data_IF_539452786586
#
_entry.id   IF_539452786586
#
_cell.length_a   1.000
_cell.length_b   1.000
_cell.length_c   1.000
_cell.angle_alpha   90.00
_cell.angle_beta   90.00
_cell.angle_gamma   90.00
#
_symmetry.space_group_name_H-M   'P 1'
#
loop_
_entity.id
_entity.type
_entity.pdbx_description
1 polymer ?
#
# COMPACT_ATOMS: atom_id res chain seq x y z
N UNK A 1 7.00 -10.14 20.98
CA UNK A 1 7.17 -10.35 19.64
C UNK A 1 5.78 -9.96 18.88
N UNK A 2 6.39 -8.78 18.23
CA UNK A 2 5.24 -7.87 17.25
C UNK A 2 4.90 -8.40 16.03
N UNK A 3 3.71 -8.96 16.28
CA UNK A 3 2.95 -9.34 15.44
C UNK A 3 2.49 -8.57 13.48
N UNK A 4 2.46 -9.15 12.98
CA UNK A 4 1.70 -8.52 11.47
C UNK A 4 0.71 -8.87 10.92
N UNK A 5 0.11 -8.04 9.75
CA UNK A 5 -0.40 -8.64 8.68
C UNK A 5 -0.92 -7.84 7.50
N UNK A 6 -0.89 -8.50 6.32
CA UNK A 6 -0.57 -7.85 5.48
C UNK A 6 -2.17 -8.11 4.53
N UNK A 7 -2.22 -7.09 3.59
CA UNK A 7 -3.46 -6.59 2.92
C UNK A 7 -2.66 -6.55 1.53
N UNK A 8 -3.47 -6.77 0.37
CA UNK A 8 -3.30 -6.22 -1.18
C UNK A 8 -4.51 -6.49 -1.85
N UNK A 9 -4.74 -5.61 -2.63
CA UNK A 9 -5.80 -5.12 -3.56
C UNK A 9 -5.36 -5.20 -4.95
N UNK A 10 -5.75 -5.81 -5.83
CA UNK A 10 -5.60 -5.95 -6.94
C UNK A 10 -6.47 -5.85 -8.16
N UNK A 11 -6.31 -5.23 -9.70
CA UNK A 11 -7.05 -5.19 -10.30
C UNK A 11 -7.34 -6.63 -11.20
N UNK A 12 -8.00 -6.94 -11.75
CA UNK A 12 -9.29 -7.85 -12.44
C UNK A 12 -8.80 -7.12 -14.22
N UNK A 13 -8.03 -7.79 -15.03
CA UNK A 13 -7.76 -6.98 -16.23
C UNK A 13 -8.13 -8.44 -17.39
N UNK A 14 -8.85 -7.78 -18.44
CA UNK A 14 -8.74 -8.46 -19.68
C UNK A 14 -7.66 -8.75 -20.31
N UNK A 15 -7.57 -10.48 -20.46
CA UNK A 15 -5.98 -10.48 -21.17
C UNK A 15 -5.56 -10.29 -22.70
N UNK A 16 -6.75 -9.86 -22.92
CA UNK A 16 -6.57 -9.48 -24.83
C UNK A 16 -6.51 -7.61 -25.05
N UNK A 17 -7.63 -6.61 -23.81
CA UNK A 17 -7.48 -5.17 -24.38
C UNK A 17 -6.91 -4.38 -23.02
N UNK A 18 -6.68 -5.50 -21.89
CA UNK A 18 -5.71 -4.83 -20.66
C UNK A 18 -6.71 -3.76 -19.91
N UNK A 19 -7.97 -3.71 -20.18
CA UNK A 19 -8.70 -3.38 -19.86
C UNK A 19 -9.30 -3.72 -18.37
N UNK A 20 -10.07 -3.18 -17.25
CA UNK A 20 -10.29 -3.98 -16.22
C UNK A 20 -11.90 -4.56 -16.41
N UNK A 21 -12.35 -5.16 -15.64
CA UNK A 21 -13.29 -6.62 -15.83
C UNK A 21 -14.13 -6.63 -14.91
N UNK A 22 -15.00 -6.30 -14.69
CA UNK A 22 -15.44 -6.24 -13.62
C UNK A 22 -16.52 -7.82 -13.17
N UNK A 23 -15.27 -8.71 -12.50
CA UNK A 23 -15.54 -10.12 -12.24
C UNK A 23 -15.11 -10.47 -10.57
N UNK A 24 -15.09 -9.55 -10.12
CA UNK A 24 -14.64 -9.57 -8.52
C UNK A 24 -15.55 -10.35 -7.64
N UNK A 25 -16.94 -10.55 -7.53
CA UNK A 25 -17.49 -11.51 -7.10
C UNK A 25 -17.54 -12.76 -7.48
N UNK A 26 -17.62 -13.16 -9.03
CA UNK A 26 -17.03 -14.66 -9.32
C UNK A 26 -15.80 -15.00 -9.22
N UNK A 27 -15.17 -13.90 -9.24
CA UNK A 27 -13.11 -14.40 -8.48
C UNK A 27 -12.95 -15.01 -7.25
N UNK A 28 -13.79 -14.03 -6.76
CA UNK A 28 -13.98 -14.08 -5.29
C UNK A 28 -14.78 -15.38 -4.83
N UNK A 29 -15.51 -15.50 -5.00
CA UNK A 29 -16.34 -16.66 -4.96
C UNK A 29 -15.77 -18.13 -5.04
N UNK A 30 -15.15 -17.89 -6.73
CA UNK A 30 -14.34 -19.37 -7.16
C UNK A 30 -12.74 -19.36 -6.10
N UNK A 31 -12.30 -18.23 -5.54
CA UNK A 31 -11.25 -18.60 -4.53
C UNK A 31 -11.39 -18.88 -3.94
N UNK A 32 -12.51 -18.71 -2.86
CA UNK A 32 -12.72 -18.83 -1.42
C UNK A 32 -13.50 -20.10 -1.69
N UNK A 33 -13.64 -20.61 -3.10
CA UNK A 33 -14.04 -22.41 -2.98
C UNK A 33 -13.24 -22.88 -2.46
N UNK A 34 -11.85 -23.07 -2.82
CA UNK A 34 -10.63 -23.64 -3.15
C UNK A 34 -10.04 -23.70 -2.07
N UNK A 35 -9.41 -24.86 -1.72
CA UNK A 35 -9.18 -25.53 -0.57
C UNK A 35 -7.71 -24.54 0.20
N UNK A 36 -7.35 -23.85 -0.83
CA UNK A 36 -6.26 -22.37 -0.31
C UNK A 36 -6.66 -21.89 0.38
N UNK A 37 -7.69 -21.35 0.56
CA UNK A 37 -8.11 -20.17 0.87
C UNK A 37 -9.06 -20.32 2.14
N UNK A 38 -8.82 -19.57 3.15
CA UNK A 38 -9.75 -19.47 4.61
C UNK A 38 -10.90 -18.52 4.04
N UNK A 39 -12.37 -18.51 4.74
CA UNK A 39 -13.08 -17.55 4.68
C UNK A 39 -12.58 -16.16 5.37
N UNK A 40 -12.41 -15.54 4.71
CA UNK A 40 -12.48 -13.72 4.76
C UNK A 40 -10.75 -13.33 4.30
N UNK A 41 -10.00 -13.89 4.09
CA UNK A 41 -9.00 -13.80 3.34
C UNK A 41 -8.68 -13.38 1.88
N UNK A 42 -10.22 -13.36 1.51
CA UNK A 42 -10.56 -13.20 -0.06
C UNK A 42 -11.81 -12.19 0.00
N UNK A 43 -11.74 -10.72 -0.35
CA UNK A 43 -13.01 -10.14 -0.36
C UNK A 43 -13.21 -9.09 -1.30
N UNK A 44 -14.06 -8.22 -1.94
CA UNK A 44 -14.64 -7.34 -2.83
C UNK A 44 -14.45 -6.07 -2.03
N UNK A 45 -13.33 -5.61 -3.25
CA UNK A 45 -13.18 -4.11 -2.76
C UNK A 45 -14.30 -3.15 -3.63
N UNK A 46 -13.82 -1.97 -3.64
CA UNK A 46 -14.95 -1.13 -3.69
C UNK A 46 -15.49 -1.64 -5.28
N UNK A 47 -15.08 -1.27 -6.29
CA UNK A 47 -14.99 -1.31 -7.52
C UNK A 47 -15.12 -2.80 -7.92
N UNK A 48 -15.92 -3.60 -8.76
CA UNK A 48 -16.52 -4.53 -9.67
C UNK A 48 -15.14 -5.15 -10.33
N UNK A 49 -14.19 -4.63 -10.45
CA UNK A 49 -13.07 -4.77 -10.95
C UNK A 49 -11.20 -5.25 -9.96
N UNK A 50 -11.66 -5.03 -8.87
CA UNK A 50 -11.17 -5.29 -7.80
C UNK A 50 -11.01 -6.17 -6.98
N UNK A 51 -10.19 -6.74 -6.23
CA UNK A 51 -9.83 -7.93 -5.57
C UNK A 51 -8.90 -7.48 -4.29
N UNK A 52 -9.45 -7.72 -2.97
CA UNK A 52 -8.68 -7.71 -1.87
C UNK A 52 -8.06 -8.82 -1.50
N UNK A 53 -6.89 -9.43 -1.14
CA UNK A 53 -6.58 -10.41 -0.27
C UNK A 53 -5.85 -9.72 1.10
N UNK A 54 -5.94 -10.75 2.52
CA UNK A 54 -5.21 -10.47 3.94
C UNK A 54 -4.96 -12.12 4.18
N UNK A 55 -3.78 -11.42 4.47
CA UNK A 55 -3.25 -12.61 5.31
C UNK A 55 -3.59 -12.79 6.83
N UNK A 56 -3.47 -14.02 7.56
CA UNK A 56 -2.92 -14.49 8.80
C UNK A 56 -2.54 -13.14 8.98
N UNK A 57 -2.67 -13.05 11.17
CA UNK A 57 -1.90 -12.42 11.80
C UNK A 57 -0.55 -13.55 11.21
N UNK A 58 0.94 -13.08 11.06
CA UNK A 58 1.91 -13.68 11.30
C UNK A 58 3.11 -13.48 12.28
N UNK A 59 3.61 -14.16 12.54
CA UNK A 59 4.87 -13.89 13.35
C UNK A 59 6.06 -13.77 12.69
N UNK A 60 6.47 -14.02 11.64
CA UNK A 60 7.59 -14.39 11.21
C UNK A 60 7.82 -13.37 9.20
N UNK A 61 8.51 -13.18 8.69
CA UNK A 61 8.43 -12.80 7.40
C UNK A 61 8.14 -13.98 6.43
N UNK A 62 8.81 -14.85 6.65
CA UNK A 62 8.34 -16.20 5.68
C UNK A 62 6.73 -17.04 6.27
N UNK A 63 6.28 -17.07 6.88
CA UNK A 63 5.00 -16.91 6.98
C UNK A 63 4.30 -16.22 5.81
N UNK A 64 4.38 -15.02 6.21
CA UNK A 64 3.67 -13.77 5.46
C UNK A 64 4.21 -13.60 3.95
N UNK A 65 5.43 -14.17 3.70
CA UNK A 65 5.54 -15.12 1.98
C UNK A 65 4.86 -16.07 1.66
N UNK A 66 4.96 -16.84 2.59
CA UNK A 66 4.21 -18.14 2.30
C UNK A 66 2.72 -18.09 1.98
N UNK A 67 2.04 -17.26 2.73
CA UNK A 67 0.55 -16.21 2.76
C UNK A 67 -0.09 -15.66 1.50
N UNK A 68 1.59 -14.62 0.97
CA UNK A 68 1.03 -14.01 0.08
C UNK A 68 1.31 -14.50 -1.33
N UNK A 69 1.89 -15.73 -0.93
CA UNK A 69 2.38 -16.38 -2.75
C UNK A 69 1.35 -16.85 -2.86
N UNK A 70 0.56 -18.05 -1.50
CA UNK A 70 -0.81 -19.03 -1.87
C UNK A 70 -2.26 -17.91 -2.01
N UNK A 71 -2.10 -16.80 -1.69
CA UNK A 71 -3.00 -15.85 -2.13
C UNK A 71 -3.36 -15.52 -3.45
N UNK A 72 -2.36 -14.85 -3.76
CA UNK A 72 -1.80 -14.00 -5.27
C UNK A 72 -2.30 -15.41 -6.51
N UNK A 73 -1.66 -16.77 -5.85
CA UNK A 73 -1.97 -17.84 -6.84
C UNK A 73 -3.23 -18.77 -6.44
N UNK A 74 -4.00 -18.18 -5.43
CA UNK A 74 -5.80 -18.71 -6.02
C UNK A 74 -6.29 -17.92 -6.81
N UNK A 75 -5.78 -16.54 -5.72
CA UNK A 75 -6.78 -15.53 -6.94
C UNK A 75 -6.66 -15.20 -8.27
N UNK A 76 -5.02 -15.41 -8.77
CA UNK A 76 -4.57 -15.47 -10.00
C UNK A 76 -5.29 -16.31 -10.67
N UNK A 77 -5.58 -17.85 -10.06
CA UNK A 77 -5.85 -19.28 -10.79
C UNK A 77 -7.73 -18.92 -10.91
N UNK A 78 -7.99 -18.71 -9.74
CA UNK A 78 -9.42 -18.09 -10.26
C UNK A 78 -9.63 -17.08 -11.26
N UNK A 79 -9.00 -15.81 -11.21
CA UNK A 79 -8.74 -15.27 -12.28
C UNK A 79 -9.31 -15.36 -13.71
N UNK A 80 -7.80 -16.49 -14.20
CA UNK A 80 -7.87 -17.22 -14.68
C UNK A 80 -9.33 -18.33 -15.64
N UNK A 81 -9.67 -18.66 -14.32
CA UNK A 81 -11.15 -19.69 -15.10
C UNK A 81 -12.13 -18.76 -15.31
N UNK A 82 -12.15 -17.60 -15.28
CA UNK A 82 -13.66 -16.52 -15.60
C UNK A 82 -12.81 -15.75 -16.34
N UNK A 83 -11.58 -15.73 -17.37
CA UNK A 83 -11.45 -15.29 -18.28
C UNK A 83 -10.51 -14.03 -18.23
N UNK A 84 -10.20 -13.93 -16.63
CA UNK A 84 -9.45 -12.74 -16.77
C UNK A 84 -7.88 -12.68 -16.15
N UNK A 85 -7.37 -11.82 -15.74
CA UNK A 85 -5.90 -11.78 -15.60
C UNK A 85 -6.02 -10.54 -13.85
N UNK A 86 -5.35 -11.59 -13.08
CA UNK A 86 -4.70 -10.31 -11.81
C UNK A 86 -3.85 -9.59 -12.41
N UNK A 87 -3.76 -8.20 -12.42
CA UNK A 87 -2.88 -7.26 -12.06
C UNK A 87 -2.67 -7.02 -11.05
N UNK A 88 -0.71 -6.75 -10.73
CA UNK A 88 -0.25 -6.61 -9.46
C UNK A 88 0.22 -4.99 -9.62
N UNK A 89 -0.56 -4.35 -10.93
CA UNK A 89 0.11 -2.81 -10.11
C UNK A 89 -1.43 -1.92 -9.37
N UNK A 90 -0.33 -0.67 -8.59
CA UNK A 90 -1.34 0.25 -8.36
C UNK A 90 -2.51 1.30 -8.53
N UNK A 91 -2.61 0.97 -9.97
CA UNK A 91 -3.27 1.74 -11.11
C UNK A 91 -3.77 1.12 -12.64
N UNK A 92 -4.83 0.98 -12.37
CA UNK A 92 -5.31 0.51 -13.61
C UNK A 92 -4.57 1.45 -14.60
N UNK A 93 -3.35 0.47 -15.87
CA UNK A 93 -3.13 1.35 -16.55
C UNK A 93 -3.69 2.24 -17.84
N UNK A 94 -4.64 1.55 -18.29
CA UNK A 94 -6.16 1.97 -19.02
C UNK A 94 -7.30 1.55 -18.35
N UNK A 95 -8.18 2.67 -18.76
CA UNK A 95 -9.61 2.69 -18.46
C UNK A 95 -10.74 2.98 -19.38
N UNK A 96 -11.91 1.95 -19.65
CA UNK A 96 -12.75 2.50 -20.72
C UNK A 96 -13.28 3.39 -20.57
N UNK A 97 -14.00 3.88 -21.20
CA UNK A 97 -14.76 5.41 -21.31
C UNK A 97 -15.97 5.01 -20.24
N UNK A 98 -17.08 4.00 -19.90
CA UNK A 98 -17.79 3.12 -19.31
C UNK A 98 -17.03 3.18 -17.96
N UNK A 99 -17.48 3.81 -16.62
CA UNK A 99 -16.83 3.31 -15.57
C UNK A 99 -17.19 2.34 -14.99
N UNK A 100 -16.25 1.56 -14.38
CA UNK A 100 -16.43 0.02 -13.50
C UNK A 100 -18.03 0.22 -12.38
N UNK A 101 -18.76 -0.40 -12.47
CA UNK A 101 -19.68 -0.45 -11.57
C UNK A 101 -19.04 -0.65 -9.94
N UNK A 102 -19.97 0.14 -9.25
CA UNK A 102 -19.05 0.13 -7.33
C UNK A 102 -19.79 -1.59 -7.20
N UNK A 103 -19.26 -2.14 -6.13
CA UNK A 103 -19.45 -3.51 -5.66
C UNK A 103 -20.68 -2.89 -4.97
N UNK A 104 -21.81 -3.95 -4.82
CA UNK A 104 -23.14 -3.48 -4.17
C UNK A 104 -23.33 -3.49 -2.77
N UNK A 105 -22.59 -3.13 -1.81
CA UNK A 105 -22.78 -2.58 -0.62
C UNK A 105 -23.03 -0.95 -0.51
N UNK A 106 -23.67 -1.33 0.69
CA UNK A 106 -25.11 0.01 0.65
C UNK A 106 -23.67 1.36 1.06
N UNK A 107 -22.60 1.07 1.71
CA UNK A 107 -21.48 2.12 2.23
C UNK A 107 -20.62 2.81 0.41
N UNK A 108 -20.77 1.56 -0.28
CA UNK A 108 -19.86 1.92 -1.57
C UNK A 108 -20.94 2.66 -2.80
N UNK A 109 -22.34 2.36 -2.61
CA UNK A 109 -23.41 2.97 -3.48
C UNK A 109 -23.25 4.41 -2.37
N UNK A 110 -23.27 4.80 -1.62
CA UNK A 110 -23.19 5.81 -0.45
C UNK A 110 -22.03 7.26 -1.19
N UNK A 111 -20.96 6.28 -1.46
CA UNK A 111 -19.56 6.67 -1.86
C UNK A 111 -19.83 7.15 -3.20
N UNK A 112 -20.49 6.39 -3.58
CA UNK A 112 -20.78 6.78 -5.38
C UNK A 112 -21.75 8.43 -5.67
N UNK A 113 -22.68 8.21 -4.73
CA UNK A 113 -23.46 9.34 -4.90
C UNK A 113 -22.93 10.50 -4.59
N UNK A 114 -21.95 10.35 -3.19
CA UNK A 114 -21.48 11.62 -2.45
C UNK A 114 -20.19 12.22 -3.73
N UNK A 115 -19.69 11.65 -4.22
CA UNK A 115 -18.01 11.31 -5.31
C UNK A 115 -18.52 10.46 -6.24
N UNK A 116 -19.39 10.45 -7.08
CA UNK A 116 -19.35 10.06 -8.50
C UNK A 116 -17.67 9.61 -8.99
N UNK A 117 -17.42 11.11 -9.82
CA UNK A 117 -16.25 10.92 -10.49
C UNK A 117 -15.04 10.54 -9.44
N UNK A 118 -15.12 10.78 -8.31
CA UNK A 118 -13.51 9.68 -7.50
C UNK A 118 -13.78 8.95 -7.37
N UNK A 119 -15.08 8.39 -6.90
CA UNK A 119 -15.07 6.85 -7.32
C UNK A 119 -14.94 6.38 -8.64
N UNK A 120 -15.34 6.93 -9.65
CA UNK A 120 -15.23 6.79 -11.01
C UNK A 120 -13.74 6.00 -11.33
N UNK A 121 -12.99 6.45 -10.39
CA UNK A 121 -11.49 6.99 -10.61
C UNK A 121 -10.95 6.37 -9.91
N UNK A 122 -11.59 5.46 -8.68
CA UNK A 122 -10.90 4.54 -7.70
C UNK A 122 -10.29 3.26 -8.11
N UNK A 123 -9.79 3.33 -9.73
CA UNK A 123 -8.82 1.91 -10.37
C UNK A 123 -7.51 2.16 -9.81
N UNK A 124 -7.80 2.03 -8.66
CA UNK A 124 -5.91 2.20 -7.55
C UNK A 124 -5.92 0.84 -6.33
N UNK A 125 -4.68 0.44 -6.52
CA UNK A 125 -4.29 -0.28 -5.28
C UNK A 125 -3.53 -0.55 -4.67
N UNK A 126 -3.79 -0.67 -3.16
CA UNK A 126 -2.91 -0.60 -2.22
C UNK A 126 -1.98 -1.84 -1.72
N UNK A 127 -1.24 -1.86 -0.76
CA UNK A 127 -0.57 -2.76 0.29
C UNK A 127 -1.03 -1.95 1.57
N UNK A 128 -1.52 -2.66 2.32
CA UNK A 128 -1.64 -2.50 3.76
C UNK A 128 -1.07 -3.49 4.77
N UNK A 129 -0.38 -2.57 5.46
CA UNK A 129 0.69 -3.52 6.69
C UNK A 129 0.11 -3.28 7.91
N UNK A 130 -0.34 -4.02 8.79
CA UNK A 130 -0.74 -3.87 10.28
C UNK A 130 0.13 -4.41 10.92
N UNK A 131 0.56 -3.59 12.40
CA UNK A 131 1.73 -4.19 13.08
C UNK A 131 1.03 -3.88 14.71
N UNK A 132 0.93 -5.14 14.98
CA UNK A 132 0.63 -5.14 16.95
C UNK A 132 1.24 -3.84 17.50
N UNK A 133 0.76 -3.15 18.40
CA UNK A 133 0.66 -2.37 19.04
C UNK A 133 0.07 -2.57 20.24
N UNK A 134 0.91 -3.06 21.70
CA UNK A 134 0.25 -2.90 22.89
C UNK A 134 -1.00 -2.47 23.75
N UNK A 135 -0.90 -0.89 23.59
CA UNK A 135 -2.05 -0.42 23.51
C UNK A 135 -2.21 0.92 22.62
N UNK A 136 -3.38 1.88 22.39
CA UNK A 136 -3.68 2.86 21.66
C UNK A 136 -2.91 4.32 21.93
N UNK A 137 -2.55 4.27 22.85
CA UNK A 137 -1.70 5.37 23.59
C UNK A 137 -0.29 5.05 23.03
N UNK A 138 0.19 4.14 23.04
CA UNK A 138 1.57 3.53 22.44
C UNK A 138 1.67 3.29 20.51
N UNK A 139 0.15 2.98 20.34
CA UNK A 139 -0.11 3.51 18.66
C UNK A 139 -0.10 4.80 18.20
N UNK A 140 -0.40 5.63 19.27
CA UNK A 140 -0.45 7.52 18.77
C UNK A 140 0.96 7.59 18.95
N UNK A 141 1.61 7.39 19.28
CA UNK A 141 3.05 7.52 20.00
C UNK A 141 3.99 6.92 19.09
N UNK A 142 3.60 5.78 18.37
CA UNK A 142 4.57 5.33 17.02
C UNK A 142 3.95 6.03 16.22
N UNK A 143 2.85 6.41 15.48
CA UNK A 143 2.61 6.90 14.36
C UNK A 143 2.71 8.42 14.47
N UNK A 144 3.17 9.17 15.57
CA UNK A 144 3.87 10.58 15.71
C UNK A 144 5.21 9.86 15.04
N UNK A 145 5.87 9.05 15.13
CA UNK A 145 7.37 8.98 15.18
C UNK A 145 7.46 8.05 13.58
N UNK A 146 6.84 7.37 13.55
CA UNK A 146 6.47 6.77 11.90
C UNK A 146 6.14 7.75 10.72
N UNK A 147 5.62 8.43 10.89
CA UNK A 147 5.02 9.78 10.02
C UNK A 147 6.12 10.72 9.31
N UNK A 148 7.03 10.62 9.40
CA UNK A 148 8.63 11.29 8.76
C UNK A 148 9.28 10.32 7.93
N UNK A 149 8.73 9.45 7.88
CA UNK A 149 8.98 7.97 6.94
C UNK A 149 8.00 7.54 6.21
N UNK A 150 6.60 7.71 6.23
CA UNK A 150 5.40 7.64 5.10
C UNK A 150 6.70 7.83 3.56
N UNK A 151 7.34 9.19 3.62
CA UNK A 151 7.57 9.61 2.26
C UNK A 151 8.87 8.35 1.43
N UNK A 152 9.65 8.06 2.56
CA UNK A 152 10.17 7.14 2.19
C UNK A 152 9.95 5.61 1.87
N UNK A 153 8.84 5.26 2.65
CA UNK A 153 7.95 3.99 2.31
C UNK A 153 7.27 4.04 1.04
N UNK A 154 6.36 5.16 0.77
CA UNK A 154 5.84 5.35 -0.67
C UNK A 154 6.89 5.27 -1.68
N UNK A 155 7.73 5.98 -1.64
CA UNK A 155 9.23 6.27 -2.96
C UNK A 155 9.62 4.90 -2.81
N UNK A 156 9.61 3.73 -2.02
CA UNK A 156 10.55 2.69 -2.01
C UNK A 156 9.32 1.33 -2.69
N UNK A 157 8.18 1.84 -2.56
CA UNK A 157 6.57 1.02 -2.76
C UNK A 157 6.19 1.54 -4.37
N UNK A 158 6.70 2.44 -4.86
CA UNK A 158 6.07 3.32 -5.78
C UNK A 158 5.89 1.89 -6.98
N UNK A 159 4.18 1.78 -7.59
CA UNK A 159 3.81 1.23 -8.70
C UNK A 159 3.03 1.55 -9.75
N UNK A 160 2.94 2.86 -9.57
CA UNK A 160 1.62 2.99 -10.29
C UNK A 160 2.09 4.12 -11.21
N UNK A 161 3.29 4.21 -12.15
CA UNK A 161 3.43 5.65 -13.10
C UNK A 161 2.69 5.46 -14.33
N UNK A 162 1.82 4.89 -14.42
CA UNK A 162 0.68 4.77 -16.05
C UNK A 162 -0.73 4.99 -15.40
N UNK A 163 -1.62 5.72 -16.50
CA UNK A 163 -2.93 6.24 -16.07
C UNK A 163 -3.53 6.62 -17.02
N UNK A 164 -4.26 6.27 -17.34
CA UNK A 164 -5.05 5.95 -19.10
C UNK A 164 -3.97 6.06 -20.01
N UNK A 165 -3.26 5.02 -20.27
CA UNK A 165 -2.50 4.62 -21.41
C UNK A 165 -1.10 5.45 -21.74
N UNK A 166 -0.88 6.70 -20.33
CA UNK A 166 0.02 7.36 -20.56
C UNK A 166 1.03 7.79 -19.52
N UNK A 167 2.08 7.45 -19.52
CA UNK A 167 3.19 7.88 -18.19
C UNK A 167 2.98 9.36 -18.02
N UNK A 168 2.39 9.30 -16.46
CA UNK A 168 1.68 10.40 -15.60
C UNK A 168 2.65 11.35 -14.96
N UNK A 169 4.26 10.61 -15.05
CA UNK A 169 5.64 11.47 -14.55
C UNK A 169 5.58 11.53 -12.99
N UNK A 170 4.49 10.58 -12.28
CA UNK A 170 4.32 10.00 -10.86
C UNK A 170 5.25 8.66 -11.33
N UNK A 171 5.77 8.51 -10.12
CA UNK A 171 6.10 7.23 -9.84
C UNK A 171 4.98 6.20 -8.91
N UNK A 172 4.29 7.09 -8.07
CA UNK A 172 2.94 6.64 -7.47
C UNK A 172 2.06 7.47 -7.91
N UNK A 173 1.16 7.20 -8.88
CA UNK A 173 -0.57 8.21 -9.09
C UNK A 173 -1.10 7.80 -8.62
N UNK A 174 -1.45 6.44 -7.90
CA UNK A 174 -2.23 6.12 -6.73
C UNK A 174 -2.21 7.14 -5.93
N UNK A 175 -1.32 7.61 -4.98
CA UNK A 175 -1.00 8.76 -4.34
C UNK A 175 -1.93 9.94 -4.43
N UNK A 176 -1.27 10.45 -6.17
CA UNK A 176 -2.28 11.26 -6.44
C UNK A 176 -3.64 11.26 -6.21
N UNK A 177 -4.03 10.11 -7.01
CA UNK A 177 -5.91 10.10 -6.78
C UNK A 177 -6.04 9.81 -5.55
N UNK A 178 -5.85 9.12 -4.39
CA UNK A 178 -6.25 9.04 -3.29
C UNK A 178 -6.01 10.35 -2.52
N UNK A 179 -4.99 11.58 -2.52
CA UNK A 179 -5.08 12.56 -1.99
C UNK A 179 -5.94 13.71 -2.46
N UNK A 180 -6.72 13.08 -3.18
CA UNK A 180 -8.38 14.08 -3.50
C UNK A 180 -9.50 13.99 -2.94
N UNK A 181 -9.57 13.16 -2.09
CA UNK A 181 -10.65 12.44 -1.01
C UNK A 181 -10.16 13.80 0.52
N UNK A 182 -11.11 14.06 1.43
CA UNK A 182 -11.24 15.16 1.96
C UNK A 182 -10.55 14.75 3.36
N UNK A 183 -10.34 13.35 3.66
CA UNK A 183 -9.61 13.72 5.28
C UNK A 183 -8.60 12.72 4.40
N UNK A 184 -7.56 12.83 3.75
CA UNK A 184 -6.36 12.06 2.96
C UNK A 184 -4.94 12.41 2.93
N UNK A 185 -3.84 11.62 2.71
CA UNK A 185 -2.63 12.17 3.06
C UNK A 185 -2.18 11.85 4.48
N UNK A 186 -0.42 12.49 4.60
CA UNK A 186 0.12 11.83 5.87
C UNK A 186 -0.74 12.27 7.20
N UNK A 187 -1.02 11.47 8.41
CA UNK A 187 -1.40 11.46 9.25
C UNK A 187 -0.57 12.80 10.21
N UNK A 188 -1.61 13.75 10.76
CA UNK A 188 -1.07 14.97 11.57
C UNK A 188 -0.45 14.38 12.51
N UNK A 189 -0.10 15.05 13.44
CA UNK A 189 0.60 15.08 14.76
C UNK A 189 -0.38 14.83 15.92
N UNK A 190 -0.30 13.97 16.90
CA UNK A 190 -1.31 13.83 18.14
C UNK A 190 -0.73 14.26 19.12
N UNK A 191 -1.02 15.28 19.96
CA UNK A 191 -0.54 14.94 21.32
C UNK A 191 -0.94 14.04 21.82
N UNK A 192 -2.15 13.03 22.38
CA UNK A 192 -2.20 11.71 23.13
C UNK A 192 -3.15 11.27 22.07
N UNK A 193 -3.99 10.39 22.75
CA UNK A 193 -5.13 9.36 22.26
C UNK A 193 -6.28 10.35 22.44
N UNK A 194 -6.62 11.25 23.74
CA UNK A 194 -7.55 12.04 23.71
C UNK A 194 -7.68 13.18 22.27
N UNK A 195 -6.63 13.69 22.30
CA UNK A 195 -6.50 13.99 20.80
C UNK A 195 -6.87 13.99 19.56
N UNK A 196 -6.27 12.62 18.98
CA UNK A 196 -6.75 11.72 18.25
C UNK A 196 -8.04 11.27 18.50
N UNK A 197 -8.68 10.86 19.15
CA UNK A 197 -10.07 10.41 19.43
C UNK A 197 -10.96 11.89 19.26
N UNK A 198 -10.98 12.96 19.70
CA UNK A 198 -11.46 14.14 19.57
C UNK A 198 -11.60 15.24 17.83
N UNK A 199 -10.58 14.90 17.26
CA UNK A 199 -10.06 15.45 16.20
C UNK A 199 -10.97 14.21 15.18
N UNK A 200 -10.81 13.07 15.17
CA UNK A 200 -11.93 12.43 14.65
C UNK A 200 -13.35 12.56 14.59
N UNK A 201 -13.65 12.34 15.91
CA UNK A 201 -15.13 12.75 16.38
C UNK A 201 -15.67 14.47 15.86
N UNK A 202 -14.65 15.48 15.70
CA UNK A 202 -15.27 16.21 15.14
C UNK A 202 -15.34 16.54 13.75
N UNK A 203 -14.61 15.82 12.74
CA UNK A 203 -14.91 15.46 11.40
C UNK A 203 -15.93 14.53 11.21
N UNK A 204 -16.39 13.62 12.72
CA UNK A 204 -18.04 13.12 11.95
C UNK A 204 -18.84 14.18 12.52
N UNK A 205 -18.72 14.79 13.73
CA UNK A 205 -19.87 15.55 13.78
C UNK A 205 -20.05 17.12 12.98
N UNK A 206 -19.16 17.50 12.20
CA UNK A 206 -19.15 17.98 10.93
C UNK A 206 -19.89 17.39 9.83
N UNK A 207 -19.96 15.92 9.71
CA UNK A 207 -20.45 15.59 8.67
C UNK A 207 -19.45 15.42 7.43
N UNK A 208 -18.46 15.76 7.70
CA UNK A 208 -17.42 15.41 6.09
C UNK A 208 -16.90 14.53 6.57
N UNK A 209 -17.19 13.73 7.09
CA UNK A 209 -17.45 12.29 6.75
C UNK A 209 -18.29 11.02 7.38
N UNK A 210 -19.14 10.04 7.05
CA UNK A 210 -20.05 9.43 7.45
C UNK A 210 -19.93 8.06 8.31
N UNK A 211 -18.49 8.19 8.37
CA UNK A 211 -17.76 6.89 9.41
C UNK A 211 -16.12 6.53 9.30
N UNK A 212 -15.38 6.53 10.45
CA UNK A 212 -14.19 6.41 10.52
C UNK A 212 -13.11 5.35 9.31
N UNK A 213 -13.82 4.73 9.03
CA UNK A 213 -13.34 4.28 7.83
C UNK A 213 -13.14 5.03 6.51
N UNK A 214 -13.55 6.31 6.25
CA UNK A 214 -13.58 7.33 5.47
C UNK A 214 -12.12 8.13 5.82
N UNK A 215 -11.65 7.86 6.91
CA UNK A 215 -9.95 8.57 7.33
C UNK A 215 -9.00 8.06 6.50
N UNK A 216 -8.80 8.35 5.22
CA UNK A 216 -7.70 8.08 4.30
C UNK A 216 -6.71 8.56 4.80
N UNK A 217 -6.06 8.36 5.75
CA UNK A 217 -4.47 8.93 6.30
C UNK A 217 -3.62 7.52 5.69
N UNK A 218 -2.79 7.91 5.36
CA UNK A 218 -1.46 7.20 4.94
C UNK A 218 -0.75 6.48 6.33
N UNK A 219 -1.27 6.39 7.53
CA UNK A 219 -1.51 5.58 8.58
C UNK A 219 -2.09 5.76 9.59
N UNK A 220 -2.82 4.91 10.04
CA UNK A 220 -3.71 5.07 11.15
C UNK A 220 -3.47 4.26 12.30
N UNK A 221 -4.38 4.14 13.05
CA UNK A 221 -4.91 3.02 14.22
C UNK A 221 -5.90 2.16 13.59
N UNK A 222 -5.82 1.10 13.82
CA UNK A 222 -7.04 0.26 13.13
C UNK A 222 -8.00 -0.07 14.35
N UNK A 223 -9.11 0.80 13.63
CA UNK A 223 -10.55 0.48 14.25
C UNK A 223 -11.16 -0.84 14.90
N UNK A 224 -10.25 -1.91 13.84
CA UNK A 224 -11.61 -3.53 13.81
C UNK A 224 -9.81 -4.40 14.78
N UNK A 225 -8.58 -4.35 14.69
CA UNK A 225 -7.38 -4.49 15.52
C UNK A 225 -6.76 -3.46 16.20
N UNK A 226 -6.08 -4.30 17.30
CA UNK A 226 -4.99 -3.57 18.11
C UNK A 226 -3.65 -3.50 17.10
N UNK A 227 -3.79 -2.31 15.96
CA UNK A 227 -2.79 -2.46 15.34
C UNK A 227 -2.75 -0.99 14.58
N UNK A 228 -1.47 -0.96 14.51
CA UNK A 228 -1.19 0.76 13.60
C UNK A 228 -0.79 0.01 12.11
N UNK A 229 -2.10 0.88 11.23
CA UNK A 229 -1.71 0.42 9.67
C UNK A 229 -0.88 1.01 9.03
N UNK A 230 -0.62 0.84 8.27
CA UNK A 230 0.51 1.75 6.92
C UNK A 230 -0.16 1.41 5.54
N UNK A 231 -0.79 2.26 5.29
CA UNK A 231 -2.05 2.32 3.74
C UNK A 231 -0.63 3.46 3.02
N UNK A 232 0.20 3.58 2.98
CA UNK A 232 0.69 4.63 1.49
C UNK A 232 1.43 3.77 0.70
N UNK A 233 1.72 2.67 0.95
CA UNK A 233 1.98 1.51 0.14
C UNK A 233 1.31 1.41 -1.32
N UNK A 234 2.41 1.74 -2.53
CA UNK A 234 1.40 0.59 -3.85
C UNK A 234 1.64 -0.51 -3.48
N UNK A 235 0.53 -1.69 -4.17
CA UNK A 235 0.30 -3.25 -3.96
C UNK A 235 1.82 -3.54 -4.59
N UNK A 236 2.39 -4.27 -4.76
CA UNK A 236 3.87 -4.91 -5.47
C UNK A 236 3.51 -5.94 -6.77
N UNK A 237 4.66 -5.74 -7.79
CA UNK A 237 4.61 -6.53 -8.41
C UNK A 237 5.37 -7.83 -7.82
N UNK A 238 6.24 -8.18 -7.25
CA UNK A 238 6.69 -9.55 -6.55
C UNK A 238 6.27 -9.57 -5.12
N UNK A 239 6.08 -11.01 -4.41
CA UNK A 239 5.49 -11.10 -3.35
C UNK A 239 6.84 -10.54 -2.27
N UNK A 240 8.27 -10.80 -2.81
CA UNK A 240 9.21 -10.33 -2.36
C UNK A 240 9.34 -9.38 -2.06
N UNK A 241 8.78 -8.07 -2.88
CA UNK A 241 9.05 -6.84 -2.66
C UNK A 241 7.91 -6.40 -1.19
N UNK A 242 6.63 -6.95 -1.46
CA UNK A 242 5.36 -7.02 -0.43
C UNK A 242 6.75 -7.33 1.21
N UNK A 243 7.23 -8.47 1.29
CA UNK A 243 7.88 -9.11 2.22
C UNK A 243 8.99 -7.92 2.91
N UNK A 244 9.55 -7.45 1.93
CA UNK A 244 10.65 -6.03 2.23
C UNK A 244 9.57 -5.20 2.84
N UNK A 245 8.45 -4.63 2.40
CA UNK A 245 7.93 -3.32 3.13
C UNK A 245 7.45 -3.55 4.41
N UNK A 246 6.59 -4.86 4.27
CA UNK A 246 6.16 -5.22 5.90
C UNK A 246 7.43 -5.42 7.01
N UNK A 247 8.64 -6.09 6.30
CA UNK A 247 9.88 -6.08 7.35
C UNK A 247 10.19 -4.68 7.95
N UNK A 248 10.46 -3.62 7.08
CA UNK A 248 10.92 -2.79 6.83
C UNK A 248 9.48 -1.62 8.18
N UNK A 249 8.57 -1.87 7.94
CA UNK A 249 7.17 -1.06 8.43
C UNK A 249 7.07 -1.92 9.94
N UNK A 250 7.50 -3.04 10.06
CA UNK A 250 7.40 -3.97 11.31
C UNK A 250 8.80 -3.32 12.16
N UNK A 251 9.63 -3.25 12.11
CA UNK A 251 10.84 -2.44 12.35
C UNK A 251 10.90 -1.06 12.78
N UNK A 252 9.88 -0.71 11.88
CA UNK A 252 9.87 1.08 12.16
C UNK A 252 9.23 1.44 13.45
N UNK A 253 7.83 0.63 13.41
CA UNK A 253 6.84 0.64 14.38
C UNK A 253 7.35 0.03 16.03
N UNK A 254 8.22 -0.86 15.73
CA UNK A 254 8.75 -1.39 16.77
C UNK A 254 10.29 -0.78 17.35
N UNK A 255 10.68 -0.07 16.55
CA UNK A 255 11.50 0.86 17.36
C UNK A 255 11.17 2.53 17.48
N UNK A 256 9.34 2.87 17.44
CA UNK A 256 8.96 3.79 17.65
C UNK A 256 8.39 3.68 19.25
N UNK A 257 8.01 2.53 19.53
CA UNK A 257 7.87 1.70 20.63
C UNK A 257 8.46 1.50 21.76
N UNK A 258 9.65 1.72 21.28
CA UNK A 258 10.93 1.71 21.83
C UNK A 258 11.56 2.79 22.59
N UNK A 259 11.80 3.53 21.16
CA UNK A 259 11.80 5.60 21.74
C UNK A 259 10.81 6.04 22.70
N UNK A 260 9.25 4.93 22.59
CA UNK A 260 8.04 5.65 23.27
C UNK A 260 8.46 5.37 24.83
N UNK A 261 9.05 3.87 24.84
CA UNK A 261 9.42 3.31 26.16
C UNK A 261 10.43 4.20 27.08
N UNK A 262 11.36 4.96 26.00
CA UNK A 262 12.59 5.26 26.60
C UNK A 262 12.42 6.99 26.71
N UNK A 263 11.29 7.43 26.11
CA UNK A 263 11.02 8.86 26.74
C UNK A 263 11.73 9.90 25.37
N UNK A 264 11.89 9.04 24.49
CA UNK A 264 12.79 10.00 23.06
C UNK A 264 11.67 11.06 22.37
N UNK A 265 11.64 12.19 22.58
CA UNK A 265 10.93 12.57 21.94
C UNK A 265 10.73 12.37 20.14
N UNK A 266 9.25 12.56 19.42
CA UNK A 266 9.25 12.70 18.46
C UNK A 266 9.80 13.38 17.75
N UNK A 267 9.94 12.97 15.85
CA UNK A 267 10.68 13.72 15.10
C UNK A 267 9.62 15.35 14.82
N UNK A 268 10.14 16.12 14.50
CA UNK A 268 9.85 17.39 14.95
C UNK A 268 9.06 17.83 13.30
N UNK A 269 8.05 17.59 12.55
CA UNK A 269 8.02 18.03 11.05
C UNK A 269 6.41 18.94 10.97
N UNK A 270 6.34 19.63 9.97
CA UNK A 270 5.46 20.75 10.00
C UNK A 270 4.47 20.18 8.97
N UNK A 271 2.98 20.00 9.24
CA UNK A 271 2.15 19.58 8.43
C UNK A 271 2.56 19.86 6.78
N UNK A 272 2.89 20.87 6.18
CA UNK A 272 3.15 21.11 4.99
C UNK A 272 4.07 20.41 4.37
N UNK A 273 5.25 20.72 5.04
CA UNK A 273 6.73 19.74 4.98
C UNK A 273 6.24 18.15 4.91
N UNK A 274 5.51 17.93 5.33
CA UNK A 274 5.33 16.30 5.21
C UNK A 274 4.47 16.24 3.93
N UNK A 275 3.44 16.98 4.00
CA UNK A 275 2.92 16.71 2.85
C UNK A 275 3.75 16.69 1.37
N UNK A 276 4.18 18.02 1.42
CA UNK A 276 5.43 18.09 0.46
C UNK A 276 6.60 17.29 -0.06
N UNK A 277 6.98 16.22 0.94
CA UNK A 277 7.48 15.29 1.34
C UNK A 277 7.14 13.71 0.66
N UNK A 278 5.57 13.66 1.11
CA UNK A 278 4.56 12.93 0.21
C UNK A 278 4.19 12.99 -1.33
N UNK A 279 3.85 14.03 -1.38
CA UNK A 279 3.81 14.46 -3.01
C UNK A 279 5.52 14.59 -3.77
N UNK A 280 6.61 14.83 -3.32
CA UNK A 280 8.19 14.75 -4.03
C UNK A 280 8.20 12.92 -3.83
N UNK A 281 8.20 12.39 -2.96
CA UNK A 281 8.24 10.89 -3.26
C UNK A 281 7.04 9.88 -4.01
N UNK A 282 5.68 10.67 -3.91
CA UNK A 282 5.32 10.16 -5.33
C UNK A 282 5.78 10.28 -6.27
N UNK A 283 6.11 11.89 -6.83
CA UNK A 283 6.40 12.42 -7.69
C UNK A 283 7.69 11.53 -8.45
N UNK A 284 9.22 10.98 -7.43
CA UNK A 284 10.27 11.12 -7.95
C UNK A 284 10.93 9.56 -7.70
N UNK A 285 9.96 8.68 -7.05
CA UNK A 285 10.33 7.43 -6.48
C UNK A 285 11.68 7.53 -5.36
N UNK A 286 12.76 6.49 -6.01
CA UNK A 286 13.70 6.63 -5.37
C UNK A 286 14.98 7.21 -6.93
N UNK A 287 14.46 7.50 -7.66
CA UNK A 287 15.47 8.17 -9.14
C UNK A 287 16.00 9.62 -8.54
N UNK A 288 15.58 9.89 -7.46
CA UNK A 288 16.03 11.63 -7.54
C UNK A 288 16.46 11.65 -5.54
N UNK A 289 16.08 12.79 -5.16
CA UNK A 289 16.16 12.80 -3.92
C UNK A 289 14.81 12.91 -2.69
N UNK A 290 14.88 13.05 -2.29
CA UNK A 290 14.07 12.62 -0.73
C UNK A 290 13.95 13.56 0.13
N UNK A 291 12.60 13.27 1.06
CA UNK A 291 12.90 14.45 1.92
C UNK A 291 13.07 13.81 3.02
N UNK A 292 14.31 14.12 4.52
CA UNK A 292 15.17 13.22 5.49
C UNK A 292 13.95 13.18 6.35
N UNK A 293 13.38 12.71 7.53
CA UNK A 293 12.68 12.76 8.84
C UNK A 293 13.26 14.04 9.39
N UNK A 294 14.15 14.95 9.12
CA UNK A 294 14.74 15.53 9.66
C UNK A 294 14.61 16.90 8.77
N UNK A 295 13.71 16.90 7.58
CA UNK A 295 13.09 17.76 6.60
C UNK A 295 14.31 18.83 5.64
N UNK A 296 15.55 17.87 5.63
CA UNK A 296 16.18 18.11 4.67
C UNK A 296 16.33 16.89 3.40
N UNK A 297 16.71 17.82 1.99
CA UNK A 297 16.51 17.01 0.92
C UNK A 297 17.86 16.18 0.83
N UNK A 298 17.97 14.85 0.67
CA UNK A 298 19.03 14.26 0.04
C UNK A 298 18.65 13.32 -0.96
N UNK A 299 20.04 12.53 -1.13
CA UNK A 299 19.78 11.14 -2.22
C UNK A 299 18.99 10.50 -1.71
N UNK A 300 18.15 9.66 -2.38
CA UNK A 300 17.54 8.65 -1.87
C UNK A 300 18.11 7.56 -1.05
N UNK A 301 19.53 6.97 -1.85
CA UNK A 301 20.34 6.18 -1.02
C UNK A 301 20.96 6.53 0.27
N UNK A 302 20.90 8.51 0.67
CA UNK A 302 21.28 8.64 1.64
C UNK A 302 20.23 8.42 3.08
N UNK A 303 18.84 8.42 2.44
CA UNK A 303 17.67 8.71 3.17
C UNK A 303 17.31 7.11 3.31
N UNK A 304 17.91 5.92 2.96
CA UNK A 304 17.38 4.64 2.79
C UNK A 304 18.68 4.44 3.71
N UNK A 305 19.40 5.08 3.59
CA UNK A 305 20.70 4.42 4.75
C UNK A 305 20.48 4.65 5.99
N UNK A 306 20.01 5.89 6.31
CA UNK A 306 19.21 6.73 7.17
C UNK A 306 18.32 5.89 8.22
N UNK A 307 16.98 5.37 7.50
CA UNK A 307 15.94 4.39 7.39
C UNK A 307 16.82 3.46 8.28
N UNK A 308 17.60 2.92 7.28
CA UNK A 308 18.13 1.53 7.67
C UNK A 308 19.08 1.40 9.16
N UNK A 309 20.04 2.78 9.19
CA UNK A 309 20.41 2.65 10.75
C UNK A 309 19.58 2.60 11.56
N UNK A 310 17.93 3.38 11.21
CA UNK A 310 17.59 3.69 12.31
C UNK A 310 16.50 2.17 12.65
N UNK A 311 16.45 1.44 11.82
CA UNK A 311 15.13 0.19 12.23
C UNK A 311 16.45 -0.84 12.51
N UNK A 312 17.89 -0.71 12.06
CA UNK A 312 18.56 -2.07 12.20
C UNK A 312 18.60 -3.00 13.64
N UNK A 313 18.15 -2.38 14.55
CA UNK A 313 17.98 -2.85 16.49
C UNK A 313 16.57 -3.42 16.29
N UNK A 314 15.77 -2.83 15.77
CA UNK A 314 14.39 -4.09 15.41
C UNK A 314 15.14 -4.78 14.60
N UNK A 315 14.81 -4.87 13.84
CA UNK A 315 15.48 -5.95 12.92
C UNK A 315 16.17 -7.06 13.37
N UNK A 316 17.63 -6.75 14.03
CA UNK A 316 18.25 -7.81 14.81
C UNK A 316 17.65 -8.16 15.78
N UNK A 317 16.56 -7.95 16.30
CA UNK A 317 15.43 -8.48 17.49
C UNK A 317 14.31 -9.13 17.16
N UNK A 318 13.87 -9.38 16.01
CA UNK A 318 13.16 -9.68 15.00
C UNK A 318 13.85 -11.05 14.05
N UNK A 319 14.75 -10.52 14.25
CA UNK A 319 15.53 -11.93 13.59
C UNK A 319 15.45 -11.72 11.44
N UNK A 320 14.99 -10.35 11.36
CA UNK A 320 14.60 -9.78 9.99
C UNK A 320 16.01 -8.91 9.42
N UNK A 321 16.70 -8.97 9.68
CA UNK A 321 18.16 -8.19 9.21
C UNK A 321 18.55 -8.82 8.18
N UNK A 322 18.86 -10.30 8.13
CA UNK A 322 19.07 -10.76 6.30
C UNK A 322 18.48 -10.85 5.63
N UNK A 323 17.64 -10.98 5.91
CA UNK A 323 16.11 -10.95 4.67
C UNK A 323 15.72 -9.54 3.75
N UNK A 324 15.75 -8.75 5.17
CA UNK A 324 15.35 -7.42 4.76
C UNK A 324 16.86 -6.66 4.13
N UNK A 325 17.29 -7.13 4.40
CA UNK A 325 19.05 -6.45 3.71
C UNK A 325 19.24 -7.03 2.47
N UNK A 326 18.78 -8.60 2.23
CA UNK A 326 19.11 -9.00 1.23
C UNK A 326 18.02 -8.81 -0.39
N UNK A 327 16.50 -8.49 0.15
CA UNK A 327 15.02 -7.66 -0.33
C UNK A 327 15.82 -6.24 -0.77
N UNK A 328 16.18 -5.80 0.14
CA UNK A 328 17.00 -3.82 -0.22
C UNK A 328 17.74 -4.08 -1.54
N UNK A 329 19.39 -4.80 -1.39
CA UNK A 329 20.26 -4.76 -2.49
C UNK A 329 19.38 -5.59 -3.61
N UNK A 330 18.41 -6.07 -3.51
CA UNK A 330 17.50 -6.63 -4.89
C UNK A 330 16.90 -5.31 -5.44
N UNK A 331 16.21 -4.68 -4.70
CA UNK A 331 15.40 -3.33 -4.72
C UNK A 331 16.28 -2.69 -5.76
N UNK A 332 17.46 -2.07 -4.83
CA UNK A 332 18.27 -0.99 -5.13
C UNK A 332 19.19 -1.58 -6.93
N UNK A 333 18.92 -2.71 -6.83
CA UNK A 333 20.08 -3.41 -8.60
C UNK A 333 18.89 -3.22 -9.27
N UNK A 334 17.36 -3.69 -9.32
CA UNK A 334 16.41 -4.16 -10.26
C UNK A 334 15.56 -2.54 -10.16
N UNK A 335 15.71 -1.65 -9.43
CA UNK A 335 14.62 -0.47 -9.56
C UNK A 335 13.16 -1.10 -8.75
N UNK A 336 12.63 0.16 -8.56
CA UNK A 336 11.31 0.26 -7.89
C UNK A 336 10.42 -0.41 -9.33
N UNK A 337 9.03 -0.95 -8.37
CA UNK A 337 7.93 -1.59 -9.56
C UNK A 337 7.80 -0.39 -10.47
N UNK A 338 7.82 1.16 -10.23
CA UNK A 338 7.42 2.00 -11.27
C UNK A 338 8.80 2.13 -12.32
N UNK A 339 10.14 1.96 -11.64
CA UNK A 339 11.22 2.12 -13.09
C UNK A 339 10.93 0.70 -13.75
N UNK A 340 10.69 -0.41 -13.49
CA UNK A 340 10.50 -1.58 -14.29
C UNK A 340 9.38 -1.31 -15.12
N UNK A 341 8.22 -0.67 -14.49
CA UNK A 341 6.91 -0.51 -15.62
C UNK A 341 7.62 0.16 -16.90
N UNK A 342 7.94 1.64 -16.01
CA UNK A 342 8.89 2.43 -17.36
C UNK A 342 9.46 2.47 -18.71
N UNK A 343 10.47 1.42 -18.32
CA UNK A 343 11.61 0.46 -18.61
C UNK A 343 10.78 -0.18 -19.75
N UNK A 344 9.72 -1.13 -19.21
CA UNK A 344 8.87 -1.70 -20.59
C UNK A 344 8.03 -1.53 -21.00
N UNK A 345 7.43 -0.29 -20.79
CA UNK A 345 6.51 0.52 -21.70
C UNK A 345 7.14 1.53 -22.52
N UNK A 346 8.41 2.13 -21.88
CA UNK A 346 9.38 2.12 -23.46
C UNK A 346 10.19 1.21 -24.39
N UNK A 347 10.21 0.07 -23.87
CA UNK A 347 10.95 -1.30 -24.90
C UNK A 347 10.31 -2.19 -25.47
N UNK A 348 8.58 -2.00 -24.94
CA UNK A 348 7.93 -2.81 -25.77
C UNK A 348 6.01 -2.40 -25.57
N UNK A 349 6.32 -1.15 -25.32
CA UNK A 349 4.63 -0.60 -25.42
C UNK A 349 3.67 -1.01 -24.33
N UNK A 350 2.48 -1.04 -24.23
CA UNK A 350 1.20 -1.18 -23.26
C UNK A 350 0.77 -2.48 -23.52
N UNK A 351 1.64 -3.49 -24.21
CA UNK A 351 1.09 -5.12 -24.08
C UNK A 351 2.29 -5.46 -23.04
N UNK A 352 3.40 -4.89 -23.26
CA UNK A 352 4.79 -5.51 -22.81
C UNK A 352 4.15 -5.05 -21.11
N UNK A 353 4.14 -4.07 -20.82
CA UNK A 353 3.51 -3.67 -19.67
C UNK A 353 2.33 -4.45 -18.97
N UNK A 354 1.40 -4.66 -19.69
CA UNK A 354 0.53 -5.42 -19.43
C UNK A 354 0.86 -7.05 -18.72
N UNK A 355 1.66 -7.82 -19.91
CA UNK A 355 2.26 -8.79 -19.32
C UNK A 355 3.55 -8.63 -18.14
N UNK A 356 4.38 -7.73 -18.00
CA UNK A 356 4.65 -7.07 -16.80
C UNK A 356 4.02 -7.52 -15.80
N UNK A 357 2.43 -7.15 -15.40
CA UNK A 357 1.81 -6.46 -14.32
C UNK A 357 1.22 -7.75 -14.20
N UNK A 358 0.87 -8.72 -14.82
CA UNK A 358 -0.06 -9.51 -14.93
C UNK A 358 0.87 -10.76 -14.48
N UNK A 359 1.76 -10.73 -14.97
CA UNK A 359 2.90 -11.87 -14.77
C UNK A 359 3.32 -13.15 -15.81
N UNK A 360 2.38 -12.57 -16.66
CA UNK A 360 3.10 -13.79 -17.86
C UNK A 360 4.55 -13.44 -18.86
N UNK A 361 5.29 -12.91 -18.13
CA UNK A 361 6.26 -12.35 -18.98
C UNK A 361 7.85 -13.32 -17.64
N UNK A 362 7.45 -13.67 -16.94
CA UNK A 362 7.97 -14.65 -16.05
C UNK A 362 8.05 -16.14 -15.91
N UNK A 363 7.47 -16.73 -16.80
CA UNK A 363 6.47 -17.95 -17.66
C UNK A 363 7.97 -18.34 -18.23
N UNK A 364 8.58 -17.58 -18.97
CA UNK A 364 8.86 -17.79 -20.81
C UNK A 364 10.84 -17.84 -20.16
N UNK A 365 11.17 -17.63 -18.97
CA UNK A 365 12.56 -17.89 -18.93
C UNK A 365 12.83 -18.53 -17.74
N UNK A 366 12.53 -19.06 -16.67
CA UNK A 366 12.95 -20.23 -15.88
C UNK A 366 12.98 -21.59 -16.38
#
# INVERSE_FOLDING_TARGET
MITVGVEEEYVLLDPVTHLPVSRAEEVRAAAGLGPWVDAGEVQNELLQAQIEVATPVCTQLDEVAGHLLRLRHAVGSAAEAYGCRLGTSATAPLRDAEPVPVTRKPRYLKMREEACRLVDEQLINGMHVHVAVPDRETGVAALNRLRVWLPTLLAMSANSPVWEGCDTGFASWRTIVFGRWPVSGPPPYFRTLADYEERIEALLEAGVIADRGQIYWQARLSDRYPTLEVRCLDVQLDAADAVLLTGIVRALVSTAIAEEKAGVAPPECSPELLNAAMWHAARHGLESTLVDPQGHQRSAGDVLWLLMRYITPALEEAGDQREVGSLLHRLLQTGTPADRQRKVLADGGMSALADLITGRGAAAGR
#
